data_IF_541689551747
#
_entry.id   IF_541689551747
#
_cell.length_a   1.000
_cell.length_b   1.000
_cell.length_c   1.000
_cell.angle_alpha   90.00
_cell.angle_beta   90.00
_cell.angle_gamma   90.00
#
_symmetry.space_group_name_H-M   'P 1'
#
loop_
_entity.id
_entity.type
_entity.pdbx_description
1 polymer ?
#
# COMPACT_ATOMS: atom_id res chain seq x y z
N UNK A 1 -9.59 29.71 1.50
CA UNK A 1 -8.56 28.69 1.58
C UNK A 1 -9.06 27.64 1.43
N UNK A 2 -9.72 26.99 2.01
CA UNK A 2 -10.22 25.75 2.25
C UNK A 2 -11.26 24.68 1.49
N UNK A 3 -12.19 26.44 0.91
CA UNK A 3 -13.36 26.21 -0.25
C UNK A 3 -13.35 24.90 -1.12
N UNK A 4 -12.37 25.05 -1.75
CA UNK A 4 -12.12 23.43 -3.25
C UNK A 4 -12.17 22.40 -1.99
N UNK A 5 -11.40 22.19 -1.55
CA UNK A 5 -11.13 20.94 -0.42
C UNK A 5 -12.80 20.45 0.18
N UNK A 6 -13.38 21.78 1.17
CA UNK A 6 -14.42 21.47 1.33
C UNK A 6 -15.85 20.48 0.57
N UNK A 7 -15.84 21.25 -0.77
CA UNK A 7 -16.47 21.33 -1.45
C UNK A 7 -15.97 19.62 -1.69
N UNK A 8 -15.05 19.23 -2.41
CA UNK A 8 -14.45 17.56 -2.70
C UNK A 8 -14.73 16.95 -1.37
N UNK A 9 -14.80 17.09 0.14
CA UNK A 9 -15.47 16.35 0.82
C UNK A 9 -16.85 16.39 1.27
N UNK A 10 -18.23 17.22 0.77
CA UNK A 10 -19.21 17.22 0.63
C UNK A 10 -19.60 15.95 0.47
N UNK A 11 -19.37 15.36 -0.56
CA UNK A 11 -19.85 13.39 -0.87
C UNK A 11 -19.80 12.78 0.32
N UNK A 12 -18.39 12.97 1.14
CA UNK A 12 -18.41 11.97 1.92
C UNK A 12 -19.15 12.23 3.64
N UNK A 13 -19.71 13.16 3.21
CA UNK A 13 -20.21 13.66 4.57
C UNK A 13 -21.71 13.18 4.61
N UNK A 14 -22.15 13.00 3.67
CA UNK A 14 -23.60 12.21 3.67
C UNK A 14 -23.56 10.75 3.17
N UNK A 15 -22.45 10.57 3.26
CA UNK A 15 -22.14 8.49 2.75
C UNK A 15 -22.71 8.08 3.85
N UNK A 16 -23.12 6.72 4.26
CA UNK A 16 -22.84 5.48 4.86
C UNK A 16 -21.73 4.76 4.71
N UNK A 17 -20.73 5.19 6.41
CA UNK A 17 -19.60 4.56 6.42
C UNK A 17 -19.15 2.75 6.29
N UNK A 18 -20.07 2.29 6.57
CA UNK A 18 -20.22 1.05 6.31
C UNK A 18 -20.55 0.20 4.99
N UNK A 19 -21.57 0.93 4.31
CA UNK A 19 -21.69 0.91 2.75
C UNK A 19 -20.87 1.43 1.90
N UNK A 20 -20.72 2.77 2.02
CA UNK A 20 -20.28 3.83 1.19
C UNK A 20 -18.92 4.34 1.09
N UNK A 21 -18.23 3.62 2.29
CA UNK A 21 -16.83 4.06 2.34
C UNK A 21 -16.22 2.76 1.78
N UNK A 22 -15.03 2.97 1.21
CA UNK A 22 -13.77 2.36 0.42
C UNK A 22 -12.38 3.26 1.37
N UNK A 23 -12.22 1.16 2.15
CA UNK A 23 -10.39 1.88 2.30
C UNK A 23 -9.74 0.99 1.68
N UNK A 24 -7.86 1.85 0.93
CA UNK A 24 -7.65 1.04 0.86
C UNK A 24 -6.23 1.40 0.98
N UNK A 25 -5.08 0.34 1.12
CA UNK A 25 -3.77 0.80 1.06
C UNK A 25 -3.22 0.51 0.10
N UNK A 26 -2.07 0.97 -0.60
CA UNK A 26 -1.09 1.32 -1.42
C UNK A 26 -0.01 -0.13 -1.60
N UNK A 27 -0.34 -1.12 -2.59
CA UNK A 27 1.04 -1.78 -2.17
C UNK A 27 2.16 -1.64 -2.21
N UNK A 28 3.12 -2.01 -1.34
CA UNK A 28 4.28 -1.74 -1.51
C UNK A 28 5.49 -2.41 -2.43
N UNK A 29 6.72 -1.42 -2.99
CA UNK A 29 7.38 -2.40 -3.90
C UNK A 29 7.26 -2.37 -5.18
N UNK A 30 5.89 -1.72 -5.65
CA UNK A 30 5.23 -1.59 -6.81
C UNK A 30 5.68 0.00 -7.71
N UNK A 31 5.82 0.01 -8.72
CA UNK A 31 6.45 0.76 -9.62
C UNK A 31 5.64 2.02 -9.80
N UNK A 32 5.81 3.27 -9.29
CA UNK A 32 5.24 4.44 -9.29
C UNK A 32 3.67 4.81 -10.41
N UNK A 33 4.12 3.84 -11.63
CA UNK A 33 3.95 4.68 -12.71
C UNK A 33 2.30 3.72 -12.68
N UNK A 34 2.45 2.10 -11.98
CA UNK A 34 1.45 1.64 -11.89
C UNK A 34 0.68 1.27 -10.84
N UNK A 35 0.82 1.95 -9.75
CA UNK A 35 0.03 1.79 -8.30
C UNK A 35 -0.70 0.62 -8.38
N UNK A 36 -0.84 -0.75 -7.56
CA UNK A 36 -1.77 -1.29 -7.07
C UNK A 36 -1.81 -0.92 -5.50
N UNK A 37 -3.29 -1.40 -5.10
CA UNK A 37 -3.80 -1.44 -3.87
C UNK A 37 -4.81 -2.47 -3.51
N UNK A 38 -4.86 -2.64 -2.26
CA UNK A 38 -5.20 -3.73 -1.63
C UNK A 38 -6.38 -3.15 -1.07
N UNK A 39 -7.86 -3.65 -0.93
CA UNK A 39 -8.92 -3.16 -0.07
C UNK A 39 -8.71 -3.86 0.84
N UNK A 40 -8.79 -2.83 2.11
CA UNK A 40 -9.14 -3.61 3.68
C UNK A 40 -11.01 -3.52 3.81
N UNK A 41 -11.33 -4.61 4.84
CA UNK A 41 -12.10 -4.94 5.09
C UNK A 41 -12.59 -4.18 6.70
N UNK A 42 -13.47 -2.97 6.42
CA UNK A 42 -13.72 -2.54 7.85
C UNK A 42 -14.63 -3.05 8.85
N UNK A 43 -14.83 -4.57 8.29
CA UNK A 43 -15.86 -5.38 9.75
C UNK A 43 -14.61 -6.66 10.44
N UNK A 44 -13.22 -5.99 10.30
CA UNK A 44 -12.73 -7.14 10.58
C UNK A 44 -11.27 -6.05 11.41
N UNK A 45 -10.80 -6.63 11.74
CA UNK A 45 -9.75 -6.05 12.82
C UNK A 45 -8.55 -5.65 11.84
N UNK A 46 -7.50 -4.57 12.15
CA UNK A 46 -6.53 -3.77 11.58
C UNK A 46 -5.40 -5.06 11.60
N UNK A 47 -4.99 -5.70 12.55
CA UNK A 47 -3.92 -7.04 12.46
C UNK A 47 -4.54 -7.48 11.08
N UNK A 48 -5.78 -8.38 11.04
CA UNK A 48 -6.10 -9.51 10.01
C UNK A 48 -5.86 -8.42 8.77
N UNK A 49 -6.28 -7.53 8.48
CA UNK A 49 -6.33 -6.45 7.50
C UNK A 49 -4.81 -6.07 6.63
N UNK A 50 -4.22 -5.66 7.69
CA UNK A 50 -2.54 -5.40 7.12
C UNK A 50 -2.07 -7.30 7.16
N UNK A 51 -2.23 -8.53 7.45
CA UNK A 51 -1.45 -9.77 7.99
C UNK A 51 -1.35 -9.94 6.22
N UNK A 52 0.00 -10.57 6.60
CA UNK A 52 0.68 -10.45 4.95
C UNK A 52 1.16 -9.26 3.86
N UNK A 53 0.68 -7.71 3.93
CA UNK A 53 1.62 -6.90 3.35
C UNK A 53 2.51 -6.35 4.05
N UNK A 54 3.34 -6.25 3.01
CA UNK A 54 4.48 -5.30 3.66
C UNK A 54 4.01 -3.80 3.70
N UNK A 55 4.67 -3.24 4.92
CA UNK A 55 4.48 -1.73 5.03
C UNK A 55 5.46 -1.25 5.33
N UNK A 56 5.98 0.31 4.74
CA UNK A 56 7.08 0.66 5.45
C UNK A 56 6.63 1.68 6.38
N UNK A 57 7.43 1.96 7.55
CA UNK A 57 7.37 2.71 9.01
C UNK A 57 6.05 2.66 9.35
N UNK A 58 4.84 2.93 8.55
CA UNK A 58 3.16 2.67 9.01
C UNK A 58 2.35 2.76 8.31
N UNK A 59 1.25 2.36 8.81
CA UNK A 59 -0.20 1.45 7.32
C UNK A 59 -0.30 3.48 7.15
N UNK A 60 -0.37 3.28 5.75
CA UNK A 60 -1.19 5.05 5.69
C UNK A 60 -2.51 3.96 4.60
N UNK A 61 -3.72 4.55 5.09
CA UNK A 61 -4.92 3.82 4.68
C UNK A 61 -5.38 5.21 3.79
N UNK A 62 -5.97 5.19 2.56
CA UNK A 62 -6.64 6.16 1.54
C UNK A 62 -8.12 5.47 2.06
N UNK A 63 -8.87 6.78 2.02
CA UNK A 63 -10.41 6.70 2.06
C UNK A 63 -11.02 6.93 1.28
N UNK A 64 -11.79 6.34 0.32
CA UNK A 64 -12.29 6.91 -0.72
C UNK A 64 -13.84 6.48 -0.76
N UNK A 65 -14.81 6.35 -1.45
CA UNK A 65 -16.24 6.18 -2.00
C UNK A 65 -16.55 5.32 -2.65
N UNK A 66 -16.81 4.39 -2.73
CA UNK A 66 -17.19 2.86 -3.23
C UNK A 66 -17.70 3.20 -4.86
N UNK A 67 -18.58 4.03 -4.88
CA UNK A 67 -18.75 5.02 -6.14
C UNK A 67 -17.33 5.07 -7.49
N UNK A 68 -15.94 5.25 -6.51
CA UNK A 68 -15.10 5.80 -7.28
C UNK A 68 -13.94 4.77 -7.04
N UNK A 69 -14.27 3.36 -6.68
CA UNK A 69 -13.94 2.30 -7.09
C UNK A 69 -13.10 2.25 -7.87
N UNK A 70 -13.50 2.69 -9.12
CA UNK A 70 -13.11 1.89 -10.55
C UNK A 70 -11.67 2.99 -10.97
N UNK A 71 -11.40 4.13 -10.06
CA UNK A 71 -10.24 4.68 -10.31
C UNK A 71 -8.96 3.67 -9.78
N UNK A 72 -9.38 2.59 -9.44
CA UNK A 72 -8.09 2.32 -8.65
C UNK A 72 -8.04 0.94 -9.12
N UNK A 73 -6.38 0.50 -8.88
CA UNK A 73 -6.11 -1.26 -9.90
C UNK A 73 -6.10 -1.66 -8.17
N UNK A 74 -6.53 -2.96 -8.33
CA UNK A 74 -6.51 -3.99 -7.03
C UNK A 74 -5.99 -5.30 -7.56
N UNK A 75 -4.78 -5.24 -6.55
CA UNK A 75 -3.59 -6.44 -6.41
C UNK A 75 -5.04 -7.70 -5.79
N UNK A 76 -4.37 -8.91 -6.31
CA UNK A 76 -4.87 -9.99 -5.53
C UNK A 76 -4.22 -10.58 -4.65
N UNK A 77 -4.79 -10.63 -3.30
CA UNK A 77 -3.86 -10.98 -2.03
C UNK A 77 -3.40 -12.77 -2.53
N UNK A 78 -2.43 -13.02 -3.09
CA UNK A 78 -1.53 -14.09 -3.04
C UNK A 78 -0.45 -13.96 -2.64
N UNK A 79 -0.35 -14.80 -1.94
CA UNK A 79 1.00 -14.96 -0.78
C UNK A 79 2.14 -14.80 -2.20
N UNK A 80 2.75 -13.38 -2.34
CA UNK A 80 3.91 -13.30 -3.51
C UNK A 80 4.94 -13.45 -2.08
N UNK A 81 6.20 -14.41 -2.76
CA UNK A 81 7.30 -14.32 -2.11
C UNK A 81 8.14 -13.91 -2.50
N UNK A 82 8.68 -12.55 -1.74
CA UNK A 82 9.55 -11.85 -1.88
C UNK A 82 10.74 -12.60 -2.11
N UNK A 83 11.93 -12.80 -3.11
CA UNK A 83 13.05 -13.95 -3.10
C UNK A 83 14.02 -12.84 -2.46
N UNK A 84 14.60 -12.56 -1.37
CA UNK A 84 15.47 -12.12 -0.69
C UNK A 84 16.62 -12.36 -1.81
N UNK A 85 17.26 -11.23 -2.14
CA UNK A 85 18.56 -11.19 -2.83
C UNK A 85 19.46 -11.24 -2.05
N UNK A 86 20.83 -12.75 -2.13
CA UNK A 86 21.34 -12.39 -0.86
C UNK A 86 21.88 -11.26 -0.93
N UNK A 87 22.83 -10.27 -0.10
CA UNK A 87 23.98 -9.55 -0.51
C UNK A 87 25.43 -10.30 -1.24
N UNK A 88 26.01 -10.00 -2.27
CA UNK A 88 26.77 -9.71 -3.19
C UNK A 88 27.90 -9.66 -2.29
N UNK A 89 28.70 -10.40 -2.15
CA UNK A 89 29.64 -10.39 -1.18
C UNK A 89 31.01 -10.18 -2.60
N UNK A 90 31.12 -8.81 -2.31
CA UNK A 90 32.37 -8.63 -3.36
C UNK A 90 33.73 -8.68 -2.49
N UNK A 91 34.86 -10.07 -3.05
CA UNK A 91 35.63 -10.33 -2.86
C UNK A 91 36.91 -9.30 -2.79
N UNK A 92 37.31 -9.15 -0.99
CA UNK A 92 38.45 -8.10 -0.89
C UNK A 92 39.62 -9.18 -1.44
N UNK A 93 40.31 -8.40 -2.92
CA UNK A 93 41.65 -9.00 -3.16
C UNK A 93 42.71 -8.53 -1.54
N UNK A 94 43.22 -9.61 -1.59
CA UNK A 94 44.31 -9.65 -1.04
C UNK A 94 45.59 -9.27 -1.47
N UNK A 95 46.36 -8.39 -1.52
CA UNK A 95 47.68 -8.01 -2.00
C UNK A 95 48.50 -8.25 -1.25
N UNK A 96 49.15 -9.76 -2.16
CA UNK A 96 50.36 -10.63 -1.35
C UNK A 96 51.82 -9.94 -1.65
N UNK A 97 52.18 -9.15 -0.04
CA UNK A 97 53.28 -8.67 -0.07
C UNK A 97 54.19 -9.67 0.10
N UNK A 98 55.30 -9.86 -1.11
CA UNK A 98 56.23 -11.04 -1.08
C UNK A 98 57.41 -10.54 -1.28
N UNK A 99 58.45 -11.09 -0.13
CA UNK A 99 59.56 -10.51 0.01
C UNK A 99 60.66 -10.18 -0.86
#
# INVERSE_FOLDING_TARGET
ENVPVRTKLKSYVHADVQSEWLFVIKKQFTPASTPLYYELDPTKPLADNLRHLAIVEFPTVLVTLQSRRHEYTFAHRAIEVVDATPPQTTPTEVISSGL
#
